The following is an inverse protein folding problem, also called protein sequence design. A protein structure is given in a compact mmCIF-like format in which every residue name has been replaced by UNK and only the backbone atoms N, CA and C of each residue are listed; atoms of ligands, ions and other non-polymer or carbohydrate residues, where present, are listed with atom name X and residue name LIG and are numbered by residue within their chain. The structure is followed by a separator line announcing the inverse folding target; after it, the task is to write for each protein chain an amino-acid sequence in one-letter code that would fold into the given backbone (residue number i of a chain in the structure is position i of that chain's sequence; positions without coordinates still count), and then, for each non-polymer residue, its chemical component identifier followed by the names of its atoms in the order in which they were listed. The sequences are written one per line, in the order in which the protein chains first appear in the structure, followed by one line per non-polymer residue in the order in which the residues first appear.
data_IF_793898461839
#
_entry.id   IF_793898461839
#
_cell.length_a   1.000
_cell.length_b   1.000
_cell.length_c   1.000
_cell.angle_alpha   90.00
_cell.angle_beta   90.00
_cell.angle_gamma   90.00
#
_symmetry.space_group_name_H-M   'P 1'
#
loop_
_entity.id
_entity.type
_entity.pdbx_description
1 polymer ?
#
# COMPACT_ATOMS: atom_id res chain seq x y z
N UNK A 1 24.05 69.70 -6.27
CA UNK A 1 23.79 69.10 -4.93
C UNK A 1 22.12 68.55 -5.34
N UNK A 2 22.18 66.73 -5.34
CA UNK A 2 21.11 66.09 -5.98
C UNK A 2 21.43 64.79 -4.55
N UNK A 3 20.00 64.52 -4.03
CA UNK A 3 20.01 63.31 -3.10
C UNK A 3 20.09 62.25 -3.55
N UNK A 4 20.93 61.05 -3.44
CA UNK A 4 21.50 59.94 -4.04
C UNK A 4 19.94 58.98 -2.87
N UNK A 5 19.19 58.53 -3.50
CA UNK A 5 18.32 57.23 -3.16
C UNK A 5 18.90 56.11 -3.00
N UNK A 6 18.76 56.01 -1.71
CA UNK A 6 19.37 54.52 -1.40
C UNK A 6 18.14 53.60 -1.07
N UNK A 7 18.34 52.27 -2.63
CA UNK A 7 17.34 51.42 -1.71
C UNK A 7 17.90 49.98 -1.55
N UNK A 8 17.42 50.17 -0.34
CA UNK A 8 17.93 48.80 1.13
C UNK A 8 16.98 47.67 0.22
N UNK A 9 17.68 46.38 -0.26
CA UNK A 9 17.04 45.57 -0.86
C UNK A 9 16.66 44.57 0.51
N UNK A 10 15.85 43.92 0.92
CA UNK A 10 15.52 42.86 1.34
C UNK A 10 16.06 42.12 1.24
N UNK A 11 16.94 41.59 1.65
CA UNK A 11 17.38 40.08 1.70
C UNK A 11 16.24 39.01 1.70
N UNK A 12 15.36 38.80 1.35
CA UNK A 12 14.05 37.68 2.13
C UNK A 12 15.19 36.42 2.18
N UNK A 13 16.02 35.72 3.21
CA UNK A 13 16.12 34.92 4.09
C UNK A 13 15.23 34.19 3.59
N UNK A 14 14.50 33.25 2.81
CA UNK A 14 14.13 31.98 2.96
C UNK A 14 14.90 31.24 3.71
N UNK A 15 14.61 31.05 5.03
CA UNK A 15 14.94 30.47 6.04
C UNK A 15 14.20 28.51 5.41
N UNK A 16 15.27 28.23 4.43
CA UNK A 16 14.61 26.56 4.81
C UNK A 16 14.87 26.21 5.89
N UNK A 17 13.71 26.11 6.25
CA UNK A 17 13.47 24.68 7.88
C UNK A 17 13.78 23.34 7.14
N UNK A 18 14.71 23.11 7.84
CA UNK A 18 14.85 21.04 7.74
C UNK A 18 13.60 20.33 8.01
N UNK A 19 13.01 19.95 6.63
CA UNK A 19 12.45 18.84 6.81
C UNK A 19 12.60 17.85 7.45
N UNK A 20 12.18 17.92 8.38
CA UNK A 20 13.02 16.89 9.70
C UNK A 20 12.08 16.66 11.28
N UNK A 21 10.41 17.21 10.64
CA UNK A 21 9.60 17.06 11.94
C UNK A 21 9.49 15.58 11.41
N UNK A 22 10.18 14.23 12.17
CA UNK A 22 10.03 13.32 12.06
C UNK A 22 8.55 12.87 12.70
N UNK A 23 7.65 12.34 12.16
CA UNK A 23 6.29 11.88 12.95
C UNK A 23 6.46 10.94 14.06
N UNK A 24 6.39 10.96 15.15
CA UNK A 24 6.40 9.98 16.04
C UNK A 24 5.01 9.83 17.05
N UNK A 25 4.94 8.69 17.26
CA UNK A 25 3.47 8.71 18.30
C UNK A 25 4.06 7.36 19.63
N UNK A 26 3.34 7.25 20.28
CA UNK A 26 3.39 6.51 21.52
C UNK A 26 3.33 4.61 20.90
N UNK A 27 4.19 3.33 21.56
CA UNK A 27 3.76 2.86 21.18
C UNK A 27 3.44 1.86 21.89
N UNK A 28 2.67 0.55 21.70
CA UNK A 28 2.19 -0.37 22.56
C UNK A 28 0.86 -0.44 22.31
N UNK A 29 -0.15 -1.11 23.44
CA UNK A 29 -1.52 -0.79 22.83
C UNK A 29 -2.12 0.56 22.81
N UNK A 30 -1.64 1.67 21.89
CA UNK A 30 -2.33 2.82 21.80
C UNK A 30 -3.50 2.81 21.27
N UNK A 31 -4.60 3.76 20.83
CA UNK A 31 -5.58 3.96 19.53
C UNK A 31 -5.53 5.43 18.86
N UNK A 32 -5.45 4.94 17.91
CA UNK A 32 -5.67 6.07 16.91
C UNK A 32 -6.95 6.25 16.80
N UNK A 33 -7.84 7.38 16.94
CA UNK A 33 -8.70 8.16 16.13
C UNK A 33 -8.73 8.62 14.70
N UNK A 34 -9.61 8.29 13.67
CA UNK A 34 -9.60 8.85 12.08
C UNK A 34 -11.01 9.07 12.05
N UNK A 35 -11.16 10.05 11.32
CA UNK A 35 -12.43 10.26 10.63
C UNK A 35 -12.15 9.75 9.04
N UNK A 36 -12.94 9.62 8.70
CA UNK A 36 -13.47 9.75 7.15
C UNK A 36 -14.39 9.94 6.86
N UNK A 37 -13.97 11.29 5.64
CA UNK A 37 -14.91 12.31 5.20
C UNK A 37 -15.45 12.05 3.69
N UNK A 38 -16.29 12.34 2.79
CA UNK A 38 -15.86 12.61 1.51
C UNK A 38 -15.90 11.16 0.64
N UNK A 39 -16.35 10.62 1.22
CA UNK A 39 -16.13 8.98 0.57
C UNK A 39 -17.25 8.52 -0.74
N UNK A 40 -16.36 8.21 -1.90
CA UNK A 40 -17.36 7.73 -3.05
C UNK A 40 -16.77 6.59 -3.52
N UNK A 41 -17.89 6.00 -4.02
CA UNK A 41 -17.87 4.59 -5.08
C UNK A 41 -17.96 4.75 -6.39
N UNK A 42 -17.29 4.58 -7.64
CA UNK A 42 -18.05 5.06 -8.41
C UNK A 42 -17.45 3.62 -9.75
N UNK A 43 -18.74 2.86 -9.80
CA UNK A 43 -18.29 1.81 -11.06
C UNK A 43 -18.10 2.01 -12.36
N UNK A 44 -17.54 1.61 -13.07
CA UNK A 44 -17.56 1.67 -14.82
C UNK A 44 -18.48 2.30 -15.27
N UNK A 45 -18.35 3.52 -16.23
CA UNK A 45 -19.03 3.83 -17.05
C UNK A 45 -19.56 2.89 -18.39
N UNK A 46 -20.71 2.29 -17.54
CA UNK A 46 -21.66 1.08 -18.89
C UNK A 46 -22.81 1.98 -19.13
N UNK A 47 -22.10 2.61 -20.74
CA UNK A 47 -22.87 3.37 -21.22
C UNK A 47 -22.38 3.89 -22.69
N UNK A 48 -20.85 4.73 -22.13
CA UNK A 48 -20.67 5.76 -23.47
C UNK A 48 -20.03 4.64 -24.68
N UNK A 49 -20.81 4.34 -26.02
CA UNK A 49 -20.05 4.07 -27.07
C UNK A 49 -18.51 4.81 -26.71
N UNK A 50 -17.23 3.89 -26.92
CA UNK A 50 -15.52 4.44 -26.89
C UNK A 50 -15.23 4.21 -25.62
N UNK A 51 -15.86 4.67 -24.48
CA UNK A 51 -14.72 4.04 -23.40
C UNK A 51 -15.57 3.02 -22.25
N UNK A 52 -15.18 2.07 -22.73
CA UNK A 52 -15.27 1.20 -21.52
C UNK A 52 -14.52 1.08 -20.56
N UNK A 53 -14.76 1.78 -19.54
CA UNK A 53 -13.99 1.75 -18.50
C UNK A 53 -14.09 0.87 -18.21
N UNK A 54 -13.19 -0.18 -17.33
CA UNK A 54 -13.53 -1.44 -16.84
C UNK A 54 -13.18 -1.60 -15.11
N UNK A 55 -12.75 -0.03 -14.98
CA UNK A 55 -11.95 -0.05 -13.36
C UNK A 55 -13.42 0.60 -12.38
N UNK A 56 -13.50 -0.11 -11.37
CA UNK A 56 -14.17 0.93 -10.36
C UNK A 56 -13.22 1.88 -9.45
N UNK A 57 -13.50 3.28 -9.14
CA UNK A 57 -12.78 4.15 -8.53
C UNK A 57 -13.45 4.10 -7.12
N UNK A 58 -12.71 4.19 -5.78
CA UNK A 58 -12.83 4.81 -4.73
C UNK A 58 -11.75 5.71 -4.49
N UNK A 59 -12.83 6.41 -3.88
CA UNK A 59 -12.31 8.19 -3.33
C UNK A 59 -12.72 8.72 -1.62
N UNK A 60 -12.14 8.85 -0.81
CA UNK A 60 -12.00 9.33 0.53
C UNK A 60 -10.81 10.21 1.16
N UNK A 61 -11.29 10.90 2.25
CA UNK A 61 -10.44 12.12 2.78
C UNK A 61 -10.48 11.13 4.15
N UNK A 62 -9.09 11.01 4.73
CA UNK A 62 -8.60 10.16 6.15
C UNK A 62 -8.23 11.70 6.75
N UNK A 63 -8.29 11.77 8.08
CA UNK A 63 -8.37 12.75 9.52
C UNK A 63 -7.86 12.54 10.32
N UNK A 64 -6.98 12.77 10.58
CA UNK A 64 -6.62 12.99 12.23
C UNK A 64 -5.35 13.75 12.48
N UNK A 65 -6.05 14.58 13.58
CA UNK A 65 -5.11 16.01 14.39
C UNK A 65 -4.87 16.83 14.04
N UNK A 66 -5.46 17.34 13.29
CA UNK A 66 -5.58 18.26 11.85
C UNK A 66 -5.12 18.48 10.65
N UNK A 67 -4.30 16.71 10.65
CA UNK A 67 -3.54 16.37 9.22
C UNK A 67 -4.78 15.82 8.48
N UNK A 68 -4.91 15.76 7.06
CA UNK A 68 -5.87 15.45 6.06
C UNK A 68 -5.13 14.63 4.81
N UNK A 69 -5.48 12.95 4.74
CA UNK A 69 -5.06 12.61 3.96
C UNK A 69 -6.06 12.08 2.52
N UNK A 70 -5.63 12.16 1.38
CA UNK A 70 -6.10 12.04 -0.02
C UNK A 70 -6.38 10.33 -0.28
N UNK A 71 -7.57 9.48 -0.08
CA UNK A 71 -6.83 8.07 -0.23
C UNK A 71 -7.72 7.72 -1.40
N UNK A 72 -7.45 7.38 -3.24
CA UNK A 72 -7.43 6.72 -4.17
C UNK A 72 -7.14 6.21 -4.57
N UNK A 73 -8.40 4.87 -5.03
CA UNK A 73 -7.73 3.64 -5.18
C UNK A 73 -9.07 3.13 -6.41
N UNK A 74 -8.10 2.58 -7.12
CA UNK A 74 -9.08 1.51 -8.56
C UNK A 74 -8.58 0.55 -8.47
N UNK A 75 -9.63 -0.53 -9.14
CA UNK A 75 -9.88 -1.70 -9.46
C UNK A 75 -10.25 -2.59 -10.36
N UNK A 76 -10.25 -3.65 -11.20
CA UNK A 76 -11.25 -3.92 -12.36
C UNK A 76 -12.74 -4.44 -11.36
N UNK A 77 -14.12 -4.16 -12.07
CA UNK A 77 -15.29 -4.26 -11.43
C UNK A 77 -15.48 -5.64 -10.73
N UNK A 78 -14.99 -6.77 -11.10
CA UNK A 78 -14.87 -7.84 -10.76
C UNK A 78 -14.30 -8.40 -9.97
N UNK A 79 -13.38 -7.67 -9.57
CA UNK A 79 -12.45 -7.87 -8.43
C UNK A 79 -12.77 -7.26 -7.43
N UNK A 80 -13.54 -6.81 -6.98
CA UNK A 80 -14.60 -6.00 -5.63
C UNK A 80 -13.62 -5.69 -4.97
N UNK A 81 -12.79 -4.91 -5.01
CA UNK A 81 -11.19 -4.58 -4.01
C UNK A 81 -10.50 -5.57 -4.07
N UNK A 82 -10.52 -6.87 -4.05
CA UNK A 82 -9.21 -8.05 -4.08
C UNK A 82 -8.66 -8.28 -5.46
N UNK A 83 -7.53 -9.03 -5.44
CA UNK A 83 -6.28 -9.14 -6.42
C UNK A 83 -7.59 -9.98 -7.42
N UNK A 84 -6.81 -10.62 -8.53
CA UNK A 84 -7.30 -11.35 -9.58
C UNK A 84 -7.88 -12.57 -9.05
N UNK A 85 -7.43 -12.97 -8.26
CA UNK A 85 -7.61 -14.65 -7.24
C UNK A 85 -8.31 -14.42 -6.18
N UNK A 86 -8.95 -13.28 -5.81
CA UNK A 86 -9.42 -13.24 -4.61
C UNK A 86 -8.78 -13.29 -3.31
N UNK A 87 -7.40 -13.52 -3.15
CA UNK A 87 -6.38 -14.24 -2.45
C UNK A 87 -5.78 -12.82 -1.62
N UNK A 88 -6.00 -11.81 -1.55
CA UNK A 88 -5.55 -10.57 -0.88
C UNK A 88 -6.40 -9.47 -1.46
N UNK A 89 -6.68 -8.69 -0.48
CA UNK A 89 -6.74 -7.12 -1.06
C UNK A 89 -5.88 -6.40 -1.12
N UNK A 90 -6.09 -5.39 -2.17
CA UNK A 90 -5.52 -4.14 -2.82
C UNK A 90 -5.46 -2.46 -2.12
N UNK A 91 -4.05 -2.80 -1.76
CA UNK A 91 -3.96 -1.79 -0.64
C UNK A 91 -3.45 -0.39 -1.54
N UNK A 92 -3.96 0.45 -0.97
CA UNK A 92 -3.27 2.30 -1.95
C UNK A 92 -2.89 2.78 -0.79
N UNK A 93 -2.37 4.07 -1.37
CA UNK A 93 -1.62 4.60 -0.93
C UNK A 93 -2.22 5.84 -0.58
N UNK A 94 -2.60 6.24 0.49
CA UNK A 94 -2.76 7.70 1.13
C UNK A 94 -1.71 8.80 0.67
N UNK A 95 -2.03 10.18 0.07
CA UNK A 95 -1.06 11.16 -0.04
C UNK A 95 -1.71 12.27 0.98
N UNK A 96 -0.70 12.81 2.13
CA UNK A 96 -1.36 14.38 2.51
C UNK A 96 -1.32 15.15 1.96
N UNK A 97 -2.39 16.07 1.58
CA UNK A 97 -3.30 17.00 0.98
C UNK A 97 -2.78 18.07 2.62
N UNK A 98 -3.14 17.93 3.66
CA UNK A 98 -2.89 18.96 4.21
C UNK A 98 -2.44 18.91 5.93
N UNK A 99 -1.63 19.64 6.28
CA UNK A 99 -1.13 19.51 8.20
C UNK A 99 0.17 18.61 7.70
N UNK A 100 0.79 18.88 8.89
CA UNK A 100 2.20 17.99 9.07
C UNK A 100 1.76 16.38 9.51
N UNK A 101 2.45 15.81 8.48
CA UNK A 101 2.00 14.07 8.76
C UNK A 101 2.67 13.56 10.39
N UNK A 102 1.29 13.13 11.01
CA UNK A 102 1.76 12.28 11.79
C UNK A 102 2.35 10.45 11.78
N UNK A 103 2.05 10.28 10.54
CA UNK A 103 2.49 8.82 10.38
C UNK A 103 3.42 8.94 9.31
N UNK A 104 4.05 8.17 9.17
CA UNK A 104 5.23 7.36 8.10
C UNK A 104 4.71 7.49 6.64
N UNK A 105 3.70 6.55 6.76
CA UNK A 105 2.65 5.84 5.48
C UNK A 105 0.86 5.96 6.33
N UNK A 106 0.23 6.38 5.29
CA UNK A 106 -1.24 6.10 5.63
C UNK A 106 -1.87 4.82 4.40
N UNK A 107 -2.35 4.20 4.53
CA UNK A 107 -2.85 3.51 3.27
C UNK A 107 -4.16 2.51 3.57
N UNK A 108 -4.68 2.17 2.79
CA UNK A 108 -6.82 1.98 2.62
C UNK A 108 -6.73 0.68 1.84
N UNK A 109 -7.58 0.16 2.15
CA UNK A 109 -8.21 -1.27 1.08
C UNK A 109 -9.61 -1.29 1.19
N UNK A 110 -10.66 -1.63 0.23
CA UNK A 110 -11.73 -2.11 0.36
C UNK A 110 -12.28 -3.58 0.35
N UNK A 111 -12.42 -3.75 1.05
CA UNK A 111 -13.85 -4.84 0.32
C UNK A 111 -15.37 -4.87 0.48
N UNK A 112 -14.67 -4.46 -1.07
CA UNK A 112 -16.55 -4.08 -1.49
C UNK A 112 -17.64 -5.20 -1.40
N UNK A 113 -17.10 -6.38 -1.16
CA UNK A 113 -18.37 -7.95 -0.92
C UNK A 113 -18.88 -7.66 0.10
N UNK A 114 -17.95 -7.60 1.15
CA UNK A 114 -18.41 -7.44 2.44
C UNK A 114 -18.81 -5.81 3.01
N UNK A 115 -18.01 -4.78 2.38
CA UNK A 115 -18.98 -3.17 2.51
C UNK A 115 -17.43 -3.04 3.25
N UNK A 116 -16.64 -3.55 3.43
CA UNK A 116 -15.72 -3.29 4.77
C UNK A 116 -14.38 -2.30 4.53
N UNK A 117 -14.28 -1.12 4.68
CA UNK A 117 -13.40 -0.59 5.32
C UNK A 117 -11.84 -0.65 5.85
N UNK A 118 -11.04 -0.97 5.04
CA UNK A 118 -9.83 -0.88 5.81
C UNK A 118 -8.89 0.21 5.57
N UNK A 119 -8.17 0.66 7.48
CA UNK A 119 -7.29 1.42 7.36
C UNK A 119 -6.18 1.22 7.73
N UNK A 120 -5.08 1.30 7.90
CA UNK A 120 -3.22 1.02 8.12
C UNK A 120 -2.77 2.33 7.84
N UNK A 121 -2.00 2.66 8.51
CA UNK A 121 -0.81 3.32 9.17
C UNK A 121 0.43 3.39 9.57
N UNK A 122 1.50 3.60 9.40
CA UNK A 122 3.16 3.22 10.20
C UNK A 122 3.10 4.65 10.93
N UNK A 123 4.05 4.35 11.98
CA UNK A 123 4.70 5.47 12.46
C UNK A 123 5.86 5.34 13.28
N UNK A 124 6.90 6.30 13.39
CA UNK A 124 8.04 6.07 14.44
C UNK A 124 7.52 6.59 15.89
N UNK A 125 7.86 5.27 16.78
CA UNK A 125 8.13 5.56 18.40
C UNK A 125 8.84 6.56 18.74
N UNK A 126 8.25 6.92 19.49
CA UNK A 126 8.51 8.72 20.49
C UNK A 126 9.52 8.06 21.35
N UNK A 127 9.05 6.86 22.15
CA UNK A 127 10.30 6.54 22.97
C UNK A 127 11.34 5.54 22.33
N UNK A 128 11.35 5.02 21.54
CA UNK A 128 12.71 4.16 20.98
C UNK A 128 13.03 4.21 19.16
N UNK A 129 13.80 5.28 19.92
CA UNK A 129 14.22 5.75 18.10
C UNK A 129 15.09 5.08 16.95
N UNK A 130 14.07 4.82 16.58
CA UNK A 130 14.55 3.73 14.90
C UNK A 130 13.67 2.63 14.99
N UNK A 131 12.58 2.28 15.77
CA UNK A 131 11.24 1.80 15.82
C UNK A 131 10.39 2.23 15.37
N UNK A 132 9.72 1.54 14.26
CA UNK A 132 8.59 1.64 13.51
C UNK A 132 7.30 0.62 14.17
N UNK A 133 5.88 1.03 14.05
CA UNK A 133 4.72 0.33 14.11
C UNK A 133 3.66 0.03 13.15
N UNK A 134 3.23 -0.63 12.97
CA UNK A 134 1.72 -0.63 12.60
C UNK A 134 0.62 -0.66 13.32
N UNK A 135 -0.39 0.27 13.04
CA UNK A 135 -1.47 0.23 13.45
C UNK A 135 -2.96 0.05 12.29
N UNK A 136 -3.86 -0.50 12.43
CA UNK A 136 -4.63 -1.09 11.38
C UNK A 136 -6.50 -0.94 12.06
N UNK A 137 -7.15 -0.91 11.53
CA UNK A 137 -8.41 -0.96 12.08
C UNK A 137 -9.34 -0.83 10.75
N UNK A 138 -10.50 -1.17 11.18
CA UNK A 138 -11.76 -1.31 9.80
C UNK A 138 -13.15 -1.15 10.12
N UNK A 139 -14.27 -0.86 9.56
CA UNK A 139 -15.20 -0.10 9.86
C UNK A 139 -15.87 -1.01 8.95
N UNK A 140 -17.47 -1.10 9.22
CA UNK A 140 -18.17 -1.08 7.86
C UNK A 140 -18.57 -0.02 7.06
N UNK A 141 -18.95 -0.40 5.80
CA UNK A 141 -18.97 1.07 5.25
C UNK A 141 -20.61 1.09 4.95
N UNK A 142 -21.78 2.22 5.26
CA UNK A 142 -22.67 2.10 5.39
C UNK A 142 -22.77 3.08 3.94
N UNK A 143 -23.59 2.07 2.77
CA UNK A 143 -23.41 2.98 1.44
C UNK A 143 -25.17 2.85 0.91
N UNK A 144 -25.34 3.74 0.29
CA UNK A 144 -26.80 4.13 -0.42
C UNK A 144 -26.04 3.83 -2.20
N UNK A 145 -26.65 3.12 -3.15
CA UNK A 145 -26.01 3.05 -4.32
C UNK A 145 -27.37 3.81 -5.08
N UNK A 146 -26.81 4.15 -6.50
CA UNK A 146 -28.02 4.32 -7.18
C UNK A 146 -27.81 2.83 -8.29
N UNK A 147 -28.58 2.29 -7.87
CA UNK A 147 -28.66 0.79 -9.22
C UNK A 147 -29.64 1.71 -10.32
N UNK A 148 -28.97 0.87 -11.57
CA UNK A 148 -29.92 1.65 -12.84
C UNK A 148 -31.39 0.98 -13.04
N UNK A 149 -32.37 1.55 -12.76
CA UNK A 149 -33.93 1.32 -13.25
C UNK A 149 -33.81 -0.07 -13.76
N UNK A 150 -34.40 -1.39 -13.13
CA UNK A 150 -34.56 -2.39 -14.75
C UNK A 150 -33.43 -3.60 -15.31
N UNK A 151 -32.32 -3.15 -14.23
CA UNK A 151 -31.29 -4.51 -14.73
C UNK A 151 -30.74 -4.84 -13.32
N UNK A 152 -30.59 -6.57 -12.91
CA UNK A 152 -29.90 -6.78 -12.06
C UNK A 152 -28.14 -6.31 -12.21
N UNK A 153 -27.95 -4.98 -12.68
CA UNK A 153 -26.67 -4.51 -12.65
C UNK A 153 -25.87 -3.95 -11.39
N UNK A 154 -24.13 -4.29 -11.09
CA UNK A 154 -23.75 -3.98 -9.89
C UNK A 154 -24.16 -1.99 -10.01
N UNK A 155 -24.09 -1.23 -8.95
CA UNK A 155 -24.50 0.03 -8.84
C UNK A 155 -23.59 0.96 -9.70
N UNK A 156 -23.72 1.58 -10.26
CA UNK A 156 -22.79 2.37 -10.80
C UNK A 156 -22.26 3.68 -10.25
N UNK A 157 -22.89 3.69 -9.09
CA UNK A 157 -22.32 5.05 -8.50
C UNK A 157 -22.78 4.68 -7.11
N UNK A 158 -21.77 4.71 -5.63
CA UNK A 158 -22.38 4.87 -4.38
C UNK A 158 -22.03 5.66 -3.52
N UNK A 159 -22.67 6.17 -3.01
CA UNK A 159 -22.17 7.53 -1.63
C UNK A 159 -22.48 6.74 -0.26
N UNK A 160 -21.87 7.33 0.91
CA UNK A 160 -22.05 7.30 1.65
C UNK A 160 -23.65 7.73 2.74
N UNK A 161 -24.26 7.00 3.27
CA UNK A 161 -26.01 7.70 3.84
C UNK A 161 -24.70 8.50 5.19
N UNK A 162 -24.21 8.53 5.41
CA UNK A 162 -23.41 8.93 6.71
C UNK A 162 -22.57 9.86 6.42
N UNK A 163 -22.82 11.83 6.55
CA UNK A 163 -21.48 12.19 6.17
C UNK A 163 -20.17 12.41 7.01
N UNK A 164 -19.86 11.18 7.66
CA UNK A 164 -18.67 11.22 8.28
C UNK A 164 -18.67 9.83 9.15
N UNK A 165 -17.49 9.15 8.99
CA UNK A 165 -17.27 7.69 9.90
C UNK A 165 -16.39 7.91 10.55
N UNK A 166 -16.16 7.60 12.01
CA UNK A 166 -15.03 7.09 12.97
C UNK A 166 -14.28 5.94 12.69
N UNK A 167 -13.32 6.00 12.46
CA UNK A 167 -12.52 4.54 12.71
C UNK A 167 -11.32 4.56 13.47
N UNK A 168 -11.29 3.80 14.59
CA UNK A 168 -10.32 3.18 15.34
C UNK A 168 -9.34 2.32 15.01
N UNK A 169 -8.10 3.05 15.22
CA UNK A 169 -6.77 1.66 14.25
C UNK A 169 -5.87 1.29 15.85
N UNK A 170 -5.38 0.70 15.90
CA UNK A 170 -4.99 -0.10 17.02
C UNK A 170 -3.88 -0.92 16.70
N UNK A 171 -2.46 -1.06 17.07
CA UNK A 171 -1.31 -1.52 16.64
C UNK A 171 -1.53 -3.24 16.72
N UNK A 172 -1.58 -3.56 15.70
CA UNK A 172 -1.75 -4.99 15.11
C UNK A 172 -1.16 -5.52 16.25
N UNK A 173 -1.77 -7.20 16.68
CA UNK A 173 -1.26 -8.18 17.50
C UNK A 173 0.44 -8.37 16.92
N UNK A 174 1.19 -8.73 17.65
CA UNK A 174 2.52 -9.28 17.34
C UNK A 174 1.84 -10.66 16.60
N UNK A 175 1.82 -11.02 15.10
CA UNK A 175 1.49 -12.13 14.44
C UNK A 175 3.07 -12.69 14.90
N UNK A 176 2.73 -14.44 15.33
CA UNK A 176 4.02 -15.40 15.83
C UNK A 176 3.48 -16.41 14.40
N UNK A 177 4.03 -16.31 13.58
CA UNK A 177 4.15 -17.79 12.50
C UNK A 177 4.15 -19.03 13.28
N UNK A 178 4.94 -18.82 14.87
CA UNK A 178 5.40 -20.39 15.58
C UNK A 178 4.15 -20.85 16.24
N UNK A 179 2.83 -19.41 16.24
CA UNK A 179 1.41 -20.05 17.33
C UNK A 179 0.25 -20.01 16.25
N UNK A 180 0.27 -19.42 15.58
CA UNK A 180 -1.03 -19.06 14.73
C UNK A 180 -0.98 -19.52 13.30
N UNK A 181 -0.13 -20.58 13.13
CA UNK A 181 -0.69 -21.56 11.73
C UNK A 181 -1.84 -22.00 11.53
N UNK A 182 -2.95 -21.74 12.41
CA UNK A 182 -4.50 -22.11 12.72
C UNK A 182 -4.98 -20.82 12.55
N UNK A 183 -5.28 -20.69 10.97
CA UNK A 183 -6.82 -19.94 10.36
C UNK A 183 -7.10 -18.76 11.00
N UNK A 184 -6.17 -18.06 11.71
CA UNK A 184 -7.38 -16.49 12.29
C UNK A 184 -6.63 -15.42 11.09
N UNK A 185 -7.63 -14.77 10.46
CA UNK A 185 -7.74 -13.98 9.63
C UNK A 185 -6.80 -12.46 9.71
N UNK A 186 -5.77 -12.28 10.09
CA UNK A 186 -5.02 -11.68 10.35
C UNK A 186 -3.97 -10.98 9.02
N UNK A 187 -4.21 -9.68 9.18
CA UNK A 187 -3.46 -8.62 8.45
C UNK A 187 -2.00 -8.45 8.62
N UNK A 188 -1.06 -9.49 7.88
CA UNK A 188 0.28 -9.62 7.97
C UNK A 188 1.01 -8.12 7.27
N UNK A 189 1.51 -6.91 7.58
CA UNK A 189 1.70 -6.07 7.27
C UNK A 189 3.47 -6.23 6.28
N UNK A 190 3.58 -6.11 4.85
CA UNK A 190 5.03 -6.32 4.24
C UNK A 190 5.34 -4.56 4.35
N UNK A 191 6.42 -4.04 4.84
CA UNK A 191 6.94 -2.96 4.53
C UNK A 191 7.94 -3.10 3.55
N UNK A 192 7.95 -2.38 2.36
CA UNK A 192 8.56 -2.21 0.86
C UNK A 192 9.45 -1.05 1.47
N UNK A 193 10.71 -1.10 1.09
CA UNK A 193 11.65 0.19 0.83
C UNK A 193 12.45 -0.07 -0.09
N UNK A 194 13.22 1.01 -0.08
CA UNK A 194 14.17 1.54 -1.38
C UNK A 194 13.45 0.72 -3.09
N UNK A 195 11.97 1.09 -3.09
CA UNK A 195 11.75 0.57 -4.22
C UNK A 195 12.47 1.50 -5.87
N UNK A 196 13.05 0.63 -6.70
CA UNK A 196 13.83 0.95 -7.64
C UNK A 196 13.49 0.51 -8.86
N UNK A 197 12.88 1.16 -9.82
CA UNK A 197 12.48 0.16 -11.16
C UNK A 197 13.65 1.14 -12.11
N UNK A 198 14.74 0.37 -12.19
CA UNK A 198 15.37 0.15 -13.29
C UNK A 198 15.21 -0.30 -14.77
N UNK A 199 15.04 1.33 -15.66
CA UNK A 199 15.07 0.85 -17.27
C UNK A 199 16.39 0.66 -17.86
N UNK A 200 16.35 -0.76 -18.41
CA UNK A 200 17.90 -0.60 -19.06
C UNK A 200 17.86 0.58 -20.45
N UNK A 201 18.85 1.01 -20.88
CA UNK A 201 19.41 1.65 -22.20
C UNK A 201 18.66 1.12 -23.02
N UNK A 202 18.04 -0.17 -23.22
CA UNK A 202 17.08 -0.82 -24.50
C UNK A 202 15.68 -1.13 -23.50
N UNK A 203 14.84 -0.36 -23.90
CA UNK A 203 13.37 -0.25 -23.19
C UNK A 203 12.39 -1.31 -23.31
N UNK A 204 13.07 -2.67 -23.39
CA UNK A 204 12.62 -3.69 -23.56
C UNK A 204 12.21 -4.91 -22.02
N UNK A 205 13.17 -3.85 -21.13
CA UNK A 205 13.34 -4.43 -19.82
C UNK A 205 13.17 -4.05 -18.68
N UNK A 206 12.15 -3.49 -18.37
CA UNK A 206 12.50 -3.03 -16.96
C UNK A 206 12.54 -4.20 -15.93
N UNK A 207 13.85 -3.39 -14.60
CA UNK A 207 13.94 -4.21 -13.42
C UNK A 207 13.63 -3.82 -12.34
N UNK A 208 13.11 -4.43 -11.28
CA UNK A 208 12.83 -4.42 -9.66
C UNK A 208 14.05 -4.90 -9.13
N UNK A 209 14.28 -3.66 -8.04
CA UNK A 209 14.86 -3.77 -6.96
C UNK A 209 14.40 -3.22 -5.75
N UNK A 210 14.40 -4.41 -4.64
CA UNK A 210 13.67 -3.58 -3.25
C UNK A 210 13.59 -4.49 -2.27
N UNK A 211 13.85 -3.76 -0.94
CA UNK A 211 13.85 -4.73 0.20
C UNK A 211 12.23 -4.58 0.77
N UNK A 212 11.67 -6.41 0.75
CA UNK A 212 10.57 -5.99 1.73
C UNK A 212 10.94 -6.39 2.91
N UNK A 213 10.54 -6.24 3.95
CA UNK A 213 10.34 -6.59 5.05
C UNK A 213 9.30 -6.84 5.88
N UNK A 214 8.85 -8.45 6.27
CA UNK A 214 7.91 -8.73 6.99
C UNK A 214 7.84 -8.68 8.82
N UNK A 215 6.92 -7.59 8.36
CA UNK A 215 7.15 -6.94 10.18
C UNK A 215 6.85 -7.80 11.33
N UNK A 216 5.81 -8.99 11.45
CA UNK A 216 5.99 -10.36 12.31
C UNK A 216 6.52 -10.71 12.60
N UNK A 217 7.66 -11.07 11.65
CA UNK A 217 8.58 -11.81 12.09
C UNK A 217 10.28 -11.15 11.90
N UNK A 218 10.20 -9.45 11.68
CA UNK A 218 11.40 -9.07 11.12
C UNK A 218 12.42 -9.25 10.43
N UNK A 219 11.67 -10.37 9.50
CA UNK A 219 12.65 -10.89 8.41
C UNK A 219 13.03 -9.56 7.36
N UNK A 220 13.91 -9.54 6.77
CA UNK A 220 14.40 -8.66 5.58
C UNK A 220 14.63 -9.54 4.27
N UNK A 221 13.86 -9.18 3.51
CA UNK A 221 14.32 -9.88 1.60
C UNK A 221 14.81 -8.95 1.47
N UNK A 222 15.91 -9.14 0.06
CA UNK A 222 15.98 -8.17 -0.95
C UNK A 222 15.75 -8.91 -2.35
N UNK A 223 14.71 -8.37 -2.93
CA UNK A 223 13.93 -8.45 -4.00
C UNK A 223 14.85 -8.30 -5.30
N UNK A 224 14.39 -8.74 -6.49
CA UNK A 224 15.18 -8.61 -7.45
C UNK A 224 14.57 -9.12 -8.69
N UNK A 225 14.05 -9.07 -9.59
CA UNK A 225 13.28 -9.15 -10.33
C UNK A 225 14.45 -10.06 -11.22
N UNK A 226 13.80 -11.26 -12.09
CA UNK A 226 14.11 -12.10 -12.77
C UNK A 226 14.67 -12.14 -13.90
N UNK A 227 15.65 -11.41 -14.54
CA UNK A 227 16.20 -11.45 -15.64
C UNK A 227 15.41 -12.19 -16.55
N UNK A 228 14.65 -11.61 -17.86
CA UNK A 228 13.80 -12.48 -18.87
C UNK A 228 14.56 -12.90 -19.72
N UNK A 229 14.83 -14.17 -19.37
CA UNK A 229 16.40 -14.74 -19.65
C UNK A 229 16.05 -14.77 -21.66
N UNK A 230 14.43 -15.01 -21.65
CA UNK A 230 14.15 -15.16 -23.31
C UNK A 230 12.71 -14.33 -23.22
N UNK A 231 12.34 -13.37 -23.78
CA UNK A 231 11.24 -12.61 -23.63
C UNK A 231 11.02 -11.71 -24.99
N UNK A 232 10.82 -12.14 -26.48
CA UNK A 232 10.84 -11.54 -27.55
C UNK A 232 9.80 -11.04 -27.83
N UNK A 233 8.40 -11.21 -26.98
CA UNK A 233 7.07 -10.57 -26.90
C UNK A 233 6.72 -9.25 -26.37
N UNK A 234 6.37 -8.16 -27.33
CA UNK A 234 6.28 -6.74 -26.70
C UNK A 234 5.15 -6.33 -25.79
N UNK A 235 4.44 -7.93 -25.46
CA UNK A 235 3.64 -7.88 -24.45
C UNK A 235 3.23 -8.04 -23.08
N UNK A 236 4.42 -7.60 -22.40
CA UNK A 236 5.17 -7.94 -21.16
C UNK A 236 3.87 -7.07 -20.18
N UNK A 237 2.56 -7.35 -19.54
CA UNK A 237 2.22 -7.10 -18.77
C UNK A 237 2.59 -7.10 -17.21
N UNK A 238 3.50 -8.03 -16.65
CA UNK A 238 3.76 -8.02 -15.71
C UNK A 238 5.65 -8.33 -15.24
N UNK A 239 6.39 -8.19 -14.26
CA UNK A 239 7.54 -8.50 -14.22
C UNK A 239 7.44 -9.42 -12.76
N UNK A 240 8.30 -10.30 -12.38
CA UNK A 240 8.83 -11.26 -11.75
C UNK A 240 9.81 -11.11 -11.32
N UNK A 241 10.00 -11.83 -10.19
CA UNK A 241 11.15 -11.96 -9.32
C UNK A 241 11.14 -12.59 -8.03
N UNK A 242 12.27 -12.86 -7.78
CA UNK A 242 12.88 -13.62 -5.87
C UNK A 242 13.17 -12.65 -5.31
N UNK A 243 12.94 -13.06 -3.87
CA UNK A 243 13.36 -12.39 -2.56
C UNK A 243 14.10 -13.32 -1.73
N UNK A 244 15.25 -13.20 -1.75
CA UNK A 244 16.14 -13.98 -1.20
C UNK A 244 16.22 -13.19 0.64
N UNK A 245 16.12 -13.72 1.88
CA UNK A 245 15.93 -13.55 3.04
C UNK A 245 18.24 -13.15 3.35
N UNK A 246 17.99 -11.73 3.65
CA UNK A 246 19.26 -11.28 4.18
C UNK A 246 19.59 -11.47 5.90
N UNK A 247 18.43 -11.93 6.83
CA UNK A 247 18.98 -12.23 7.73
C UNK A 247 18.78 -13.74 7.85
N UNK A 248 20.16 -13.91 8.85
CA UNK A 248 20.09 -15.85 9.02
C UNK A 248 19.04 -16.46 9.25
N UNK A 249 19.19 -17.41 9.01
CA UNK A 249 17.37 -18.04 9.25
C UNK A 249 17.71 -18.62 10.50
N UNK A 250 16.76 -17.78 11.09
CA UNK A 250 16.27 -18.19 12.91
C UNK A 250 16.30 -19.84 13.11
N UNK A 251 16.73 -20.50 13.87
CA UNK A 251 16.55 -21.72 14.48
C UNK A 251 15.39 -22.72 13.59
N UNK A 252 14.10 -21.71 14.09
CA UNK A 252 12.73 -22.53 13.99
C UNK A 252 12.28 -21.86 12.72
N UNK A 253 13.56 -21.16 11.80
CA UNK A 253 12.85 -20.45 10.03
C UNK A 253 12.53 -21.86 9.36
N UNK A 254 11.24 -21.66 9.14
CA UNK A 254 10.35 -22.50 7.86
C UNK A 254 11.30 -22.19 6.81
N UNK A 255 11.58 -23.74 5.79
CA UNK A 255 11.71 -23.11 4.81
C UNK A 255 11.09 -23.03 3.51
N UNK A 256 11.20 -21.88 3.24
CA UNK A 256 10.32 -20.55 3.01
C UNK A 256 10.62 -20.24 1.20
N UNK A 257 9.76 -19.69 0.82
CA UNK A 257 9.88 -19.17 -1.12
C UNK A 257 9.52 -17.87 -0.75
N UNK A 258 9.63 -16.35 -0.97
CA UNK A 258 9.40 -15.49 -1.24
C UNK A 258 9.48 -15.22 -2.70
N UNK A 259 8.64 -14.06 -3.02
CA UNK A 259 8.68 -14.05 -4.56
C UNK A 259 7.51 -12.63 -4.50
N UNK A 260 7.93 -11.81 -5.48
CA UNK A 260 6.80 -10.50 -5.95
C UNK A 260 6.59 -10.66 -8.03
N UNK A 261 5.41 -10.66 -7.98
CA UNK A 261 5.14 -9.75 -9.11
C UNK A 261 4.87 -8.23 -9.06
N UNK A 262 5.02 -7.74 -10.28
CA UNK A 262 4.57 -6.08 -10.29
C UNK A 262 3.68 -6.27 -12.09
N UNK A 263 3.04 -5.64 -11.69
CA UNK A 263 1.87 -5.60 -12.90
C UNK A 263 1.79 -4.16 -13.18
N UNK A 264 2.74 -3.87 -14.55
CA UNK A 264 3.11 -3.28 -15.33
C UNK A 264 1.57 -1.65 -14.92
N UNK A 265 0.42 -2.16 -16.09
CA UNK A 265 -0.31 -0.91 -16.31
C UNK A 265 -0.99 -0.78 -15.13
N UNK A 266 -1.15 -1.44 -14.26
CA UNK A 266 -2.10 -1.09 -12.65
C UNK A 266 -0.64 -1.05 -11.53
N UNK A 267 0.23 -0.85 -11.93
CA UNK A 267 1.20 -0.39 -10.87
C UNK A 267 0.85 -1.17 -9.57
N UNK A 268 0.76 -2.57 -9.86
CA UNK A 268 0.21 -3.15 -8.39
C UNK A 268 1.36 -4.13 -8.57
N UNK A 269 2.02 -4.12 -7.19
CA UNK A 269 3.49 -5.06 -6.71
C UNK A 269 2.30 -5.79 -5.44
N UNK A 270 2.41 -7.37 -5.75
CA UNK A 270 2.08 -8.54 -5.21
C UNK A 270 3.60 -9.17 -4.82
N UNK A 271 3.62 -9.31 -3.29
CA UNK A 271 4.61 -10.00 -2.74
C UNK A 271 3.80 -11.54 -1.83
N UNK A 272 4.57 -12.42 -2.20
CA UNK A 272 4.01 -14.06 -1.79
C UNK A 272 5.35 -14.55 -1.21
N UNK A 273 4.91 -13.93 -0.02
CA UNK A 273 5.63 -15.29 0.74
C UNK A 273 5.17 -17.11 1.10
N UNK A 274 5.78 -18.01 0.78
CA UNK A 274 5.08 -19.67 0.99
C UNK A 274 6.47 -20.08 2.09
N UNK A 275 5.65 -21.11 2.73
CA UNK A 275 6.33 -20.88 3.94
C UNK A 275 5.78 -22.12 4.85
N UNK A 276 6.25 -23.38 5.65
CA UNK A 276 5.79 -24.67 6.28
C UNK A 276 5.76 -24.03 7.65
N UNK A 277 4.55 -24.71 8.28
CA UNK A 277 4.29 -24.60 9.71
C UNK A 277 5.67 -25.29 10.56
N UNK A 278 6.16 -24.20 11.46
CA UNK A 278 6.81 -25.04 12.94
C UNK A 278 6.11 -25.85 13.41
N UNK A 279 7.26 -27.17 13.75
CA UNK A 279 6.29 -28.31 13.77
C UNK A 279 5.05 -28.83 13.21
N UNK A 280 5.03 -28.59 12.15
CA UNK A 280 3.86 -28.91 11.04
C UNK A 280 4.13 -29.33 9.95
N UNK A 281 5.07 -30.23 9.41
CA UNK A 281 5.94 -30.37 8.13
C UNK A 281 4.52 -30.69 6.95
N UNK A 282 3.24 -30.88 7.58
CA UNK A 282 2.18 -31.21 6.75
C UNK A 282 1.49 -29.77 6.19
N UNK A 283 1.38 -28.58 7.35
CA UNK A 283 0.65 -27.61 7.05
C UNK A 283 1.18 -26.76 6.33
N UNK A 284 1.00 -26.01 5.20
CA UNK A 284 1.82 -24.81 4.49
C UNK A 284 0.96 -23.34 4.55
N UNK A 285 1.20 -22.61 4.33
CA UNK A 285 0.74 -21.59 4.21
C UNK A 285 1.40 -20.71 3.28
N UNK A 286 0.93 -19.30 2.51
CA UNK A 286 1.23 -18.62 1.75
C UNK A 286 0.40 -17.52 2.43
N UNK A 287 1.69 -16.41 2.60
CA UNK A 287 1.27 -14.53 2.75
C UNK A 287 1.45 -14.01 1.59
N UNK A 288 0.18 -13.66 1.06
CA UNK A 288 0.00 -12.71 -0.04
C UNK A 288 -0.22 -11.09 0.08
N UNK A 289 0.17 -10.62 0.23
CA UNK A 289 -0.20 -8.53 0.20
C UNK A 289 0.17 -8.03 -1.53
N UNK A 290 -0.61 -7.09 -1.65
CA UNK A 290 -1.21 -6.61 -2.84
C UNK A 290 -0.90 -4.75 -2.31
N UNK A 291 -0.27 -3.89 -3.24
CA UNK A 291 0.03 -2.98 -3.13
C UNK A 291 0.09 -2.22 -4.66
N UNK A 292 -0.50 -0.55 -4.13
CA UNK A 292 -0.46 -0.11 -5.32
C UNK A 292 1.07 0.71 -5.23
N UNK A 293 2.22 0.98 -5.94
CA UNK A 293 3.27 1.32 -5.79
C UNK A 293 3.31 2.85 -6.95
N UNK A 294 3.41 3.64 -5.94
CA UNK A 294 3.40 5.41 -6.46
C UNK A 294 4.55 5.55 -6.99
N UNK A 295 5.07 5.34 -8.68
CA UNK A 295 6.70 5.67 -8.74
C UNK A 295 6.72 7.60 -8.99
N UNK A 296 7.95 7.90 -8.82
CA UNK A 296 8.18 9.18 -8.69
C UNK A 296 9.21 8.65 -10.02
N UNK A 297 9.44 9.06 -10.67
CA UNK A 297 10.16 8.98 -12.28
C UNK A 297 11.03 10.11 -12.63
N UNK A 298 12.33 10.12 -12.49
CA UNK A 298 13.21 10.88 -13.15
C UNK A 298 13.65 10.77 -14.35
N UNK A 299 14.00 11.22 -15.28
CA UNK A 299 14.28 12.03 -16.35
C UNK A 299 15.77 11.56 -16.35
N UNK A 300 16.81 10.42 -16.09
CA UNK A 300 18.53 11.04 -16.38
C UNK A 300 18.73 9.95 -17.59
N UNK A 301 20.07 9.98 -17.75
CA UNK A 301 20.88 8.75 -19.03
C UNK A 301 19.84 7.83 -19.17
N UNK A 302 19.69 6.85 -17.87
CA UNK A 302 18.41 5.76 -17.25
C UNK A 302 17.39 6.64 -16.80
N UNK A 303 15.96 6.22 -17.44
CA UNK A 303 14.88 6.55 -16.51
C UNK A 303 15.09 5.41 -15.17
N UNK A 304 14.65 6.13 -14.76
CA UNK A 304 14.68 5.64 -13.24
C UNK A 304 13.16 6.26 -12.23
N UNK A 305 12.36 5.02 -11.78
CA UNK A 305 11.00 5.55 -10.65
C UNK A 305 11.25 4.90 -9.75
N UNK A 306 11.45 5.72 -8.38
CA UNK A 306 11.71 5.53 -7.22
C UNK A 306 10.30 5.49 -6.48
N UNK A 307 9.86 4.53 -5.78
CA UNK A 307 8.96 5.15 -4.49
C UNK A 307 9.80 6.14 -3.24
N UNK A 308 8.81 7.24 -2.91
CA UNK A 308 9.46 8.24 -2.52
C UNK A 308 10.15 7.50 -1.30
N UNK A 309 9.03 7.33 -0.52
CA UNK A 309 8.63 6.81 1.03
C UNK A 309 8.79 4.70 1.03
N UNK A 310 9.18 4.68 2.26
CA UNK A 310 8.25 3.02 2.39
C UNK A 310 6.90 3.14 2.08
N UNK A 311 6.38 2.03 1.53
CA UNK A 311 5.45 1.99 1.78
C UNK A 311 4.78 0.04 1.88
N UNK A 312 3.23 0.42 2.60
CA UNK A 312 3.18 -0.87 3.54
C UNK A 312 2.05 -1.94 2.57
N UNK A 313 2.15 -3.21 3.20
CA UNK A 313 0.97 -3.63 1.56
C UNK A 313 0.38 -4.88 3.11
N UNK A 314 -0.72 -4.59 2.84
CA UNK A 314 -1.70 -5.72 4.18
C UNK A 314 -1.44 -7.28 3.40
N UNK A 315 -0.98 -8.20 4.02
CA UNK A 315 -1.08 -9.53 3.59
C UNK A 315 -1.99 -10.64 3.93
N UNK A 316 -2.63 -11.15 3.44
CA UNK A 316 -3.61 -12.30 4.22
C UNK A 316 -2.51 -13.40 4.14
N UNK A 317 -2.98 -14.62 4.76
CA UNK A 317 -2.60 -15.99 5.22
C UNK A 317 -3.57 -16.55 4.13
N UNK A 318 -3.50 -17.54 2.93
CA UNK A 318 -4.02 -18.35 1.92
C UNK A 318 -3.52 -19.65 2.73
N UNK A 319 -4.68 -20.74 2.95
CA UNK A 319 -4.46 -21.85 3.37
C UNK A 319 -3.69 -22.39 1.88
N UNK A 320 -2.78 -23.53 1.85
CA UNK A 320 -2.45 -24.17 0.53
C UNK A 320 -3.20 -25.55 1.10
N UNK A 321 -4.23 -25.70 0.48
CA UNK A 321 -4.93 -27.38 0.59
C UNK A 321 -3.77 -28.42 -0.02
#
# INVERSE_FOLDING_TARGET
MRPKTFIAGITSSLLLQPLGATAQRACGNATFPWTISEWTYDGPERGRSGRVGTDSVVGLLLSNGGTTYSCIGTWPEDWEGWDERGSALIWHLCLNNFGRSVDETLSFAVDWKNRTLHVSHTFKCLEDTGKSQLATGSIPLETTCDVPTGSSEKPSRCLTTARRFDITTQPGPTFSVTTNCNHNEGYLPWQVTNWTQLYQASPMYPGHLFNARHTATNEVFKCTSISPSSVTDANYLFIEGNCTSTTAPSSNSTKGSTTFRFELDRKLLTIAQWGICPGHFHMKYTVVGNAEVPPLCWENDVPTCEAESAFWIGAAIVPNE
#
